data_IF_481579713030
#
_entry.id   IF_481579713030
#
_cell.length_a   1.000
_cell.length_b   1.000
_cell.length_c   1.000
_cell.angle_alpha   90.00
_cell.angle_beta   90.00
_cell.angle_gamma   90.00
#
_symmetry.space_group_name_H-M   'P 1'
#
loop_
_entity.id
_entity.type
_entity.pdbx_description
1 polymer ?
2 non-polymer ?
3 water ?
#
# COMPACT_ATOMS: atom_id res chain seq x y z
N UNK A 1 -8.88 15.07 -10.90
CA UNK A 1 -9.65 14.75 -9.66
C UNK A 1 -8.76 14.72 -8.42
N UNK A 2 -9.35 14.96 -7.25
CA UNK A 2 -8.63 15.01 -5.96
C UNK A 2 -7.88 13.67 -5.76
N UNK A 3 -8.56 12.54 -5.93
CA UNK A 3 -7.90 11.23 -5.66
C UNK A 3 -6.81 10.97 -6.69
N UNK A 4 -7.02 11.29 -7.96
CA UNK A 4 -5.90 11.10 -8.93
C UNK A 4 -4.68 11.96 -8.55
N UNK A 5 -4.87 13.19 -8.10
CA UNK A 5 -3.73 14.09 -7.80
C UNK A 5 -2.93 13.53 -6.60
N UNK A 6 -3.63 12.93 -5.64
CA UNK A 6 -2.97 12.28 -4.49
C UNK A 6 -2.02 11.18 -5.00
N UNK A 7 -2.44 10.41 -6.00
CA UNK A 7 -1.57 9.37 -6.58
C UNK A 7 -0.46 10.03 -7.37
N UNK A 8 -0.79 10.89 -8.32
CA UNK A 8 0.24 11.40 -9.28
C UNK A 8 1.18 12.41 -8.62
N UNK A 9 0.71 13.23 -7.67
CA UNK A 9 1.60 14.32 -7.14
C UNK A 9 1.82 14.16 -5.64
N UNK A 10 1.58 12.98 -5.08
CA UNK A 10 1.99 12.66 -3.68
C UNK A 10 2.67 11.29 -3.70
N UNK A 11 1.97 10.25 -4.05
CA UNK A 11 2.51 8.86 -3.96
C UNK A 11 3.58 8.61 -5.02
N UNK A 12 3.41 9.11 -6.25
CA UNK A 12 4.35 8.77 -7.35
C UNK A 12 5.51 9.75 -7.46
N UNK A 13 5.60 10.72 -6.57
CA UNK A 13 6.67 11.77 -6.52
C UNK A 13 8.03 11.11 -6.35
N UNK A 14 9.05 11.52 -7.07
CA UNK A 14 10.45 11.13 -6.79
C UNK A 14 10.97 11.87 -5.57
N UNK A 15 11.46 11.14 -4.57
CA UNK A 15 11.87 11.66 -3.25
C UNK A 15 13.20 11.01 -2.91
N UNK A 16 14.23 11.81 -2.65
CA UNK A 16 15.58 11.35 -2.28
C UNK A 16 16.07 10.35 -3.33
N UNK A 17 15.81 10.64 -4.61
CA UNK A 17 16.34 9.81 -5.72
C UNK A 17 15.53 8.55 -6.01
N UNK A 18 14.44 8.29 -5.30
CA UNK A 18 13.65 7.05 -5.46
C UNK A 18 12.17 7.38 -5.66
N UNK A 19 11.45 6.59 -6.45
CA UNK A 19 9.99 6.73 -6.60
C UNK A 19 9.34 5.34 -6.54
N UNK A 20 8.11 5.26 -6.03
CA UNK A 20 7.29 4.03 -6.08
C UNK A 20 7.28 3.55 -7.52
N UNK A 21 7.23 2.23 -7.76
CA UNK A 21 6.96 1.73 -9.14
C UNK A 21 5.48 1.99 -9.47
N UNK A 22 4.61 1.85 -8.47
CA UNK A 22 3.18 1.96 -8.68
C UNK A 22 2.50 2.27 -7.35
N UNK A 23 1.28 2.83 -7.40
CA UNK A 23 0.51 3.17 -6.21
C UNK A 23 -0.96 3.26 -6.56
N UNK A 24 -1.81 3.18 -5.56
CA UNK A 24 -3.26 3.34 -5.75
C UNK A 24 -3.95 3.64 -4.43
N UNK A 25 -5.18 4.13 -4.50
CA UNK A 25 -6.04 4.29 -3.30
C UNK A 25 -7.26 3.44 -3.60
N UNK A 26 -7.61 2.52 -2.73
CA UNK A 26 -8.69 1.60 -3.00
C UNK A 26 -9.67 1.66 -1.83
N UNK A 27 -10.96 1.29 -2.07
CA UNK A 27 -11.92 1.11 -0.97
C UNK A 27 -11.57 -0.21 -0.22
N UNK A 28 -12.15 -0.41 0.93
CA UNK A 28 -12.04 -1.67 1.69
C UNK A 28 -12.59 -2.85 0.85
N UNK A 29 -13.43 -2.58 -0.13
CA UNK A 29 -13.94 -3.59 -1.10
C UNK A 29 -13.02 -3.74 -2.33
N UNK A 30 -11.87 -3.08 -2.36
CA UNK A 30 -10.95 -3.25 -3.50
C UNK A 30 -11.36 -2.44 -4.71
N UNK A 31 -12.43 -1.63 -4.63
CA UNK A 31 -12.72 -0.67 -5.69
C UNK A 31 -11.54 0.34 -5.79
N UNK A 32 -11.10 0.65 -7.00
CA UNK A 32 -9.98 1.55 -7.30
C UNK A 32 -10.53 3.00 -7.27
N UNK A 33 -10.26 3.75 -6.21
CA UNK A 33 -10.60 5.19 -6.21
C UNK A 33 -9.69 5.91 -7.21
N UNK A 34 -8.42 5.60 -7.23
CA UNK A 34 -7.47 6.18 -8.21
C UNK A 34 -6.21 5.30 -8.24
N UNK A 35 -5.49 5.30 -9.34
CA UNK A 35 -4.33 4.41 -9.43
C UNK A 35 -3.28 4.92 -10.42
N UNK A 36 -2.04 4.44 -10.24
CA UNK A 36 -0.89 4.69 -11.14
C UNK A 36 -1.06 3.84 -12.41
N UNK A 37 -0.27 4.11 -13.44
CA UNK A 37 -0.34 3.45 -14.76
C UNK A 37 -0.05 1.96 -14.63
N UNK A 38 0.97 1.58 -13.88
CA UNK A 38 1.43 0.16 -13.84
C UNK A 38 0.91 -0.50 -12.58
N UNK A 39 -0.11 0.06 -11.95
CA UNK A 39 -0.68 -0.57 -10.74
C UNK A 39 -1.29 -1.92 -11.13
N UNK A 40 -1.01 -2.98 -10.37
CA UNK A 40 -1.54 -4.32 -10.68
C UNK A 40 -3.03 -4.47 -10.39
N UNK A 41 -3.63 -5.52 -10.94
CA UNK A 41 -5.03 -5.83 -10.64
C UNK A 41 -5.05 -6.80 -9.48
N UNK A 42 -5.53 -6.37 -8.32
CA UNK A 42 -5.75 -7.26 -7.16
C UNK A 42 -6.88 -8.22 -7.49
N UNK A 43 -6.89 -9.39 -6.86
CA UNK A 43 -8.02 -10.34 -6.97
C UNK A 43 -8.84 -10.14 -5.72
N UNK A 44 -10.15 -10.47 -5.71
CA UNK A 44 -10.96 -10.25 -4.53
C UNK A 44 -10.47 -11.01 -3.32
N UNK A 45 -10.00 -12.24 -3.53
CA UNK A 45 -9.48 -13.08 -2.43
C UNK A 45 -8.26 -12.34 -1.82
N UNK A 46 -7.40 -11.78 -2.66
CA UNK A 46 -6.22 -11.01 -2.17
C UNK A 46 -6.68 -9.84 -1.27
N UNK A 47 -7.70 -9.06 -1.70
CA UNK A 47 -8.21 -7.92 -0.89
C UNK A 47 -8.83 -8.45 0.41
N UNK A 48 -9.56 -9.56 0.34
CA UNK A 48 -10.20 -10.19 1.53
C UNK A 48 -9.11 -10.65 2.53
N UNK A 49 -8.02 -11.23 2.04
CA UNK A 49 -6.92 -11.65 2.93
C UNK A 49 -6.25 -10.44 3.59
N UNK A 50 -6.04 -9.38 2.82
CA UNK A 50 -5.46 -8.11 3.38
C UNK A 50 -6.40 -7.59 4.45
N UNK A 51 -7.70 -7.60 4.17
CA UNK A 51 -8.70 -7.02 5.11
C UNK A 51 -8.74 -7.88 6.37
N UNK A 52 -8.67 -9.20 6.20
CA UNK A 52 -8.69 -10.13 7.35
C UNK A 52 -7.43 -9.91 8.19
N UNK A 53 -6.29 -9.67 7.54
CA UNK A 53 -5.03 -9.38 8.28
C UNK A 53 -5.19 -8.08 9.07
N UNK A 54 -5.88 -7.08 8.55
CA UNK A 54 -6.08 -5.84 9.36
C UNK A 54 -6.99 -6.14 10.55
N UNK A 55 -8.05 -6.93 10.34
CA UNK A 55 -8.97 -7.30 11.47
C UNK A 55 -8.24 -8.22 12.44
N UNK A 56 -7.50 -9.20 11.95
CA UNK A 56 -6.73 -10.13 12.83
C UNK A 56 -5.31 -10.24 12.32
N UNK A 57 -4.34 -9.50 12.91
CA UNK A 57 -2.96 -9.50 12.41
C UNK A 57 -2.31 -10.89 12.54
N UNK A 58 -1.50 -11.26 11.56
CA UNK A 58 -0.82 -12.58 11.54
C UNK A 58 -1.54 -13.55 10.64
N UNK A 59 -2.67 -13.17 10.06
CA UNK A 59 -3.44 -14.05 9.14
C UNK A 59 -2.59 -14.38 7.90
N UNK A 60 -1.95 -13.38 7.31
CA UNK A 60 -1.26 -13.55 6.01
C UNK A 60 0.17 -14.09 6.19
N UNK A 61 0.76 -13.96 7.38
CA UNK A 61 2.21 -14.22 7.53
C UNK A 61 2.56 -15.67 7.16
N UNK A 62 1.84 -16.71 7.63
CA UNK A 62 2.22 -18.09 7.32
C UNK A 62 2.24 -18.41 5.81
N UNK A 63 1.23 -17.99 5.06
CA UNK A 63 1.09 -18.37 3.62
C UNK A 63 1.69 -17.30 2.72
N UNK A 64 2.00 -16.12 3.24
CA UNK A 64 2.40 -15.00 2.38
C UNK A 64 1.22 -14.14 1.96
N UNK A 65 1.47 -13.14 1.12
CA UNK A 65 0.44 -12.19 0.66
C UNK A 65 0.51 -12.13 -0.85
N UNK A 66 -0.61 -12.30 -1.54
CA UNK A 66 -0.59 -12.36 -3.01
C UNK A 66 -1.14 -11.05 -3.60
N UNK A 67 -0.45 -10.52 -4.61
CA UNK A 67 -0.85 -9.29 -5.29
C UNK A 67 -0.79 -9.60 -6.78
N UNK A 68 -1.95 -9.64 -7.47
CA UNK A 68 -2.03 -10.03 -8.90
C UNK A 68 -1.37 -11.40 -9.09
N UNK A 69 -1.48 -12.27 -8.10
CA UNK A 69 -0.85 -13.61 -8.13
C UNK A 69 0.64 -13.61 -7.80
N UNK A 70 1.22 -12.49 -7.33
CA UNK A 70 2.67 -12.43 -6.96
C UNK A 70 2.80 -12.59 -5.45
N UNK A 71 3.69 -13.48 -5.02
CA UNK A 71 3.86 -13.77 -3.58
C UNK A 71 4.74 -12.68 -2.97
N UNK A 72 4.32 -12.18 -1.81
CA UNK A 72 5.09 -11.19 -1.03
C UNK A 72 5.24 -11.83 0.35
N UNK A 73 6.45 -11.75 0.91
CA UNK A 73 6.67 -12.19 2.30
C UNK A 73 6.20 -11.06 3.21
N UNK A 74 5.29 -11.36 4.12
CA UNK A 74 4.87 -10.38 5.15
C UNK A 74 6.05 -10.05 6.05
N UNK A 75 6.27 -8.77 6.33
CA UNK A 75 7.37 -8.26 7.21
C UNK A 75 6.71 -7.44 8.30
N UNK A 76 7.46 -6.88 9.22
CA UNK A 76 6.84 -6.13 10.36
C UNK A 76 5.98 -4.97 9.81
N UNK A 77 4.79 -4.79 10.35
CA UNK A 77 3.89 -3.67 10.01
C UNK A 77 3.24 -3.13 11.26
N UNK A 78 2.39 -2.14 11.18
CA UNK A 78 1.66 -1.66 12.38
C UNK A 78 0.36 -2.43 12.41
N UNK A 79 0.04 -3.19 13.50
CA UNK A 79 -1.15 -4.04 13.51
C UNK A 79 -2.50 -3.29 13.39
N UNK A 80 -3.29 -3.67 12.38
CA UNK A 80 -4.57 -3.02 12.09
C UNK A 80 -4.44 -1.77 11.26
N UNK A 81 -3.24 -1.22 11.14
CA UNK A 81 -3.01 0.05 10.39
C UNK A 81 -2.18 -0.18 9.14
N UNK A 82 -1.04 -0.86 9.21
CA UNK A 82 -0.13 -1.01 8.02
C UNK A 82 0.24 -2.48 7.80
N UNK A 83 0.27 -2.90 6.55
CA UNK A 83 0.79 -4.23 6.16
C UNK A 83 1.93 -4.02 5.20
N UNK A 84 3.08 -4.60 5.49
CA UNK A 84 4.26 -4.47 4.61
C UNK A 84 4.62 -5.87 4.08
N UNK A 85 5.06 -5.90 2.83
CA UNK A 85 5.50 -7.14 2.20
C UNK A 85 6.78 -6.92 1.44
N UNK A 86 7.54 -7.99 1.23
CA UNK A 86 8.82 -7.94 0.47
C UNK A 86 8.82 -8.94 -0.68
N UNK A 87 9.20 -8.51 -1.87
CA UNK A 87 9.45 -9.44 -3.01
C UNK A 87 10.72 -8.96 -3.70
N UNK A 88 11.78 -9.78 -3.73
CA UNK A 88 13.10 -9.36 -4.25
C UNK A 88 13.62 -8.09 -3.57
N UNK A 89 14.14 -7.15 -4.36
CA UNK A 89 14.66 -5.84 -3.88
C UNK A 89 13.50 -4.89 -3.59
N UNK A 90 12.31 -5.24 -4.07
CA UNK A 90 11.10 -4.42 -3.91
C UNK A 90 10.22 -4.88 -2.77
N UNK A 91 9.04 -4.27 -2.69
CA UNK A 91 8.07 -4.60 -1.64
C UNK A 91 6.78 -3.83 -1.83
N UNK A 92 5.91 -3.92 -0.85
CA UNK A 92 4.56 -3.27 -0.94
C UNK A 92 4.23 -2.75 0.45
N UNK A 93 3.58 -1.60 0.50
CA UNK A 93 3.12 -1.06 1.81
C UNK A 93 1.62 -0.78 1.63
N UNK A 94 0.80 -1.22 2.57
CA UNK A 94 -0.65 -0.99 2.56
C UNK A 94 -1.04 -0.33 3.86
N UNK A 95 -1.61 0.88 3.77
CA UNK A 95 -2.08 1.57 4.99
C UNK A 95 -3.59 1.57 4.94
N UNK A 96 -4.22 1.25 6.06
CA UNK A 96 -5.70 1.23 6.12
C UNK A 96 -6.18 2.53 6.74
N UNK A 97 -7.11 3.20 6.07
CA UNK A 97 -7.82 4.38 6.62
C UNK A 97 -9.23 3.91 7.01
N UNK A 98 -10.04 4.80 7.60
CA UNK A 98 -11.44 4.48 7.98
C UNK A 98 -12.23 3.92 6.81
N UNK A 99 -11.96 4.39 5.60
CA UNK A 99 -12.79 4.00 4.42
C UNK A 99 -11.94 3.49 3.25
N UNK A 100 -10.61 3.58 3.32
CA UNK A 100 -9.78 3.24 2.14
C UNK A 100 -8.51 2.47 2.47
N UNK A 101 -7.89 1.89 1.44
CA UNK A 101 -6.54 1.34 1.52
C UNK A 101 -5.62 2.19 0.67
N UNK A 102 -4.50 2.65 1.22
CA UNK A 102 -3.47 3.33 0.41
C UNK A 102 -2.38 2.29 0.09
N UNK A 103 -2.01 2.17 -1.17
CA UNK A 103 -1.12 1.08 -1.56
C UNK A 103 0.07 1.67 -2.32
N UNK A 104 1.28 1.26 -1.95
CA UNK A 104 2.48 1.63 -2.69
C UNK A 104 3.35 0.44 -2.96
N UNK A 105 3.85 0.33 -4.17
CA UNK A 105 4.70 -0.80 -4.59
C UNK A 105 6.04 -0.21 -5.03
N UNK A 106 7.13 -0.75 -4.52
CA UNK A 106 8.50 -0.24 -4.82
C UNK A 106 9.32 -1.39 -5.43
N UNK A 107 10.17 -1.05 -6.38
CA UNK A 107 11.09 -1.98 -7.06
C UNK A 107 12.47 -1.90 -6.42
N UNK A 108 12.73 -0.90 -5.59
CA UNK A 108 14.11 -0.63 -5.10
C UNK A 108 14.06 -0.27 -3.62
N UNK A 109 15.15 -0.50 -2.87
CA UNK A 109 15.20 -0.11 -1.47
C UNK A 109 15.05 1.43 -1.40
N UNK A 110 14.22 1.91 -0.47
CA UNK A 110 13.99 3.36 -0.32
C UNK A 110 15.07 3.92 0.60
N UNK A 111 15.16 5.24 0.72
CA UNK A 111 16.11 5.92 1.65
C UNK A 111 15.59 5.76 3.08
N UNK A 112 16.43 5.76 4.10
CA UNK A 112 15.94 5.70 5.46
C UNK A 112 15.28 7.02 5.87
N UNK A 113 14.32 6.94 6.78
CA UNK A 113 13.53 8.10 7.25
C UNK A 113 12.11 8.12 6.71
N UNK A 114 11.38 9.18 7.01
CA UNK A 114 9.96 9.28 6.65
C UNK A 114 9.78 10.00 5.30
N UNK A 115 10.83 10.55 4.72
CA UNK A 115 10.74 11.34 3.49
C UNK A 115 10.01 10.52 2.39
N UNK A 116 10.33 9.25 2.23
CA UNK A 116 9.81 8.32 1.18
C UNK A 116 8.52 7.67 1.67
N UNK A 117 8.15 7.83 2.92
CA UNK A 117 7.01 7.10 3.52
C UNK A 117 5.67 7.76 3.10
N UNK A 118 5.44 7.85 1.82
CA UNK A 118 4.26 8.53 1.21
C UNK A 118 2.97 7.79 1.50
N UNK A 119 2.99 6.46 1.50
CA UNK A 119 1.77 5.65 1.76
C UNK A 119 1.28 5.95 3.17
N UNK A 120 2.18 5.86 4.13
CA UNK A 120 1.79 6.05 5.54
C UNK A 120 1.34 7.50 5.76
N UNK A 121 2.02 8.47 5.15
CA UNK A 121 1.68 9.90 5.40
C UNK A 121 0.33 10.26 4.77
N UNK A 122 0.04 9.80 3.57
CA UNK A 122 -1.27 10.05 2.95
C UNK A 122 -2.37 9.38 3.78
N UNK A 123 -2.13 8.14 4.23
CA UNK A 123 -3.14 7.45 5.04
C UNK A 123 -3.41 8.19 6.33
N UNK A 124 -2.37 8.67 6.99
CA UNK A 124 -2.55 9.46 8.23
C UNK A 124 -3.43 10.68 7.92
N UNK A 125 -3.18 11.36 6.79
CA UNK A 125 -3.87 12.62 6.44
C UNK A 125 -5.36 12.34 6.24
N UNK A 126 -5.67 11.28 5.49
CA UNK A 126 -7.09 10.93 5.21
C UNK A 126 -7.79 10.54 6.53
N UNK A 127 -7.05 9.91 7.42
CA UNK A 127 -7.66 9.45 8.70
C UNK A 127 -8.01 10.71 9.49
N UNK A 128 -7.11 11.69 9.51
CA UNK A 128 -7.36 12.95 10.23
C UNK A 128 -8.53 13.66 9.55
N UNK A 129 -8.69 13.49 8.26
CA UNK A 129 -9.85 14.05 7.52
C UNK A 129 -11.12 13.28 7.85
N UNK A 130 -11.01 12.16 8.58
CA UNK A 130 -12.18 11.32 8.89
C UNK A 130 -12.48 10.36 7.77
N UNK A 131 -11.54 10.16 6.85
CA UNK A 131 -11.72 9.22 5.72
C UNK A 131 -10.83 7.98 5.95
#
# INVERSE_FOLDING_TARGET
>A
GSWQTYVDEHLMCEIEGHHLASAAILGHDGTVWAQSADFPQFKPEEITGIMKDFDEPGHLAPTGMFVAGAKYMVIQGEPGRVIRGKKGAGGITIKKTGQALVVGIYDEPMTPGQCNMVVERLGDYLVEQGM
#
